data_IF_885678108529
#
_entry.id   IF_885678108529
#
_cell.length_a   1.000
_cell.length_b   1.000
_cell.length_c   1.000
_cell.angle_alpha   90.00
_cell.angle_beta   90.00
_cell.angle_gamma   90.00
#
_symmetry.space_group_name_H-M   'P 1'
#
loop_
_entity.id
_entity.type
_entity.pdbx_description
1 polymer ?
#
# COMPACT_ATOMS: atom_id res chain seq x y z
N UNK A 1 28.70 27.97 -11.21
CA UNK A 1 27.13 27.35 -11.81
C UNK A 1 26.23 26.12 -11.34
N UNK A 2 25.47 27.08 -10.40
CA UNK A 2 24.32 26.48 -9.41
C UNK A 2 23.58 25.33 -10.40
N UNK A 3 23.49 24.17 -10.37
CA UNK A 3 22.70 23.33 -10.57
C UNK A 3 21.24 23.25 -9.37
N UNK A 4 20.25 23.53 -10.87
CA UNK A 4 19.08 23.58 -10.46
C UNK A 4 18.60 22.29 -9.55
N UNK A 5 18.05 22.79 -8.38
CA UNK A 5 17.50 21.34 -7.76
C UNK A 5 16.40 21.36 -8.25
N UNK A 6 15.93 20.14 -9.11
CA UNK A 6 14.47 20.17 -9.50
C UNK A 6 13.65 19.48 -8.12
N UNK A 7 13.09 20.22 -7.79
CA UNK A 7 11.54 20.20 -7.06
C UNK A 7 11.30 18.60 -7.52
N UNK A 8 11.17 18.08 -6.71
CA UNK A 8 10.23 16.71 -6.54
C UNK A 8 9.08 17.29 -6.24
N UNK A 9 8.08 17.79 -7.18
CA UNK A 9 6.61 17.70 -7.33
C UNK A 9 5.85 16.34 -6.47
N UNK A 10 6.00 15.98 -5.18
CA UNK A 10 5.35 14.94 -4.46
C UNK A 10 3.76 15.26 -5.30
N UNK A 11 3.25 14.89 -6.39
CA UNK A 11 2.12 14.76 -6.83
C UNK A 11 1.35 14.03 -6.30
N UNK A 12 0.85 14.65 -5.35
CA UNK A 12 -0.28 13.24 -4.15
C UNK A 12 -1.16 12.08 -5.62
N UNK A 13 -0.29 11.08 -5.74
CA UNK A 13 -1.17 10.13 -6.68
C UNK A 13 -2.54 9.37 -6.21
N UNK A 14 -3.55 9.63 -6.70
CA UNK A 14 -4.78 8.75 -6.01
C UNK A 14 -4.15 7.20 -5.95
N UNK A 15 -4.60 6.54 -5.05
CA UNK A 15 -4.33 5.30 -4.30
C UNK A 15 -5.05 4.44 -5.08
N UNK A 16 -6.49 5.03 -4.99
CA UNK A 16 -7.40 3.67 -5.27
C UNK A 16 -8.72 4.45 -5.41
N UNK A 17 -9.86 3.70 -6.14
CA UNK A 17 -10.58 4.52 -6.50
C UNK A 17 -11.90 4.19 -5.46
N UNK A 18 -12.77 4.43 -5.41
CA UNK A 18 -14.05 3.83 -4.65
C UNK A 18 -14.70 2.61 -5.23
N UNK A 19 -14.69 1.66 -4.45
CA UNK A 19 -15.79 0.66 -5.47
C UNK A 19 -17.20 0.58 -5.76
N UNK A 20 -17.41 0.22 -7.00
CA UNK A 20 -18.74 0.45 -7.32
C UNK A 20 -19.16 -0.56 -8.47
N UNK A 21 -20.90 -0.80 -7.67
CA UNK A 21 -21.27 -2.26 -8.14
C UNK A 21 -22.47 -1.68 -9.65
N UNK A 22 -21.57 -2.29 -10.80
CA UNK A 22 -22.39 -2.02 -11.73
C UNK A 22 -23.64 -3.39 -11.83
N UNK A 23 -25.01 -2.79 -11.53
CA UNK A 23 -25.88 -3.47 -11.37
C UNK A 23 -27.00 -3.98 -12.85
N UNK A 24 -26.32 -3.06 -13.38
CA UNK A 24 -27.17 -3.09 -14.85
C UNK A 24 -26.48 -3.62 -15.61
N UNK A 25 -27.35 -4.13 -16.68
CA UNK A 25 -26.90 -5.33 -18.36
C UNK A 25 -26.69 -6.60 -17.59
N UNK A 26 -26.84 -7.62 -18.38
CA UNK A 26 -26.34 -8.60 -18.11
C UNK A 26 -25.33 -9.30 -17.58
N UNK A 27 -24.33 -8.49 -16.88
CA UNK A 27 -22.81 -8.83 -16.28
C UNK A 27 -23.30 -8.29 -14.96
N UNK A 28 -23.30 -8.74 -13.83
CA UNK A 28 -23.05 -8.34 -12.60
C UNK A 28 -21.82 -8.25 -12.09
N UNK A 29 -21.16 -7.42 -11.47
CA UNK A 29 -19.60 -6.95 -11.01
C UNK A 29 -19.43 -5.81 -9.98
N UNK A 30 -18.62 -6.38 -9.16
CA UNK A 30 -18.21 -4.84 -8.47
C UNK A 30 -16.54 -4.73 -9.21
N UNK A 31 -16.43 -3.60 -9.24
CA UNK A 31 -14.74 -3.06 -9.75
C UNK A 31 -14.67 -1.94 -8.97
N UNK A 32 -12.91 -1.59 -9.06
CA UNK A 32 -12.75 -0.98 -8.19
C UNK A 32 -11.46 -0.74 -9.07
N UNK A 33 -10.82 0.42 -8.46
CA UNK A 33 -8.90 0.82 -9.06
C UNK A 33 -8.05 0.72 -7.93
N UNK A 34 -7.05 0.33 -8.01
CA UNK A 34 -5.96 0.24 -7.33
C UNK A 34 -4.11 0.71 -7.71
N UNK A 35 -3.78 1.58 -6.75
CA UNK A 35 -2.01 1.63 -7.91
C UNK A 35 -1.63 0.17 -8.03
N UNK A 36 -1.10 0.33 -9.21
CA UNK A 36 0.23 -0.59 -9.83
C UNK A 36 1.40 -0.45 -9.52
N UNK A 37 1.55 -1.21 -8.69
CA UNK A 37 2.65 -1.37 -8.23
C UNK A 37 4.04 -1.37 -9.41
N UNK A 38 3.67 -2.06 -10.64
CA UNK A 38 4.96 -1.99 -11.13
C UNK A 38 4.80 -0.53 -12.24
N UNK A 39 3.85 -0.06 -12.11
CA UNK A 39 3.87 1.37 -13.03
C UNK A 39 4.67 2.60 -11.96
N UNK A 40 4.71 2.38 -10.86
CA UNK A 40 5.29 3.08 -9.82
C UNK A 40 6.81 3.01 -9.62
N UNK A 41 7.14 1.36 -10.34
CA UNK A 41 8.54 1.55 -10.42
C UNK A 41 8.81 2.01 -11.90
N UNK A 42 8.01 1.66 -13.03
CA UNK A 42 8.63 2.61 -13.92
C UNK A 42 8.24 3.76 -14.29
N UNK A 43 7.99 4.75 -12.76
CA UNK A 43 8.28 6.04 -12.98
C UNK A 43 6.71 6.52 -13.31
N UNK A 44 6.12 5.93 -13.54
CA UNK A 44 4.56 6.41 -14.55
C UNK A 44 2.99 5.85 -13.70
N UNK A 45 3.32 6.31 -12.34
CA UNK A 45 1.88 5.50 -11.60
C UNK A 45 0.70 5.51 -12.29
N UNK A 46 -0.13 4.34 -12.44
CA UNK A 46 -1.44 4.18 -12.90
C UNK A 46 -1.83 3.04 -12.38
N UNK A 47 -3.51 3.54 -12.23
CA UNK A 47 -4.14 2.89 -11.65
C UNK A 47 -4.92 1.75 -12.36
N UNK A 48 -4.57 0.35 -11.66
CA UNK A 48 -5.12 -1.07 -11.94
C UNK A 48 -6.86 -0.82 -12.27
N UNK A 49 -7.44 -1.53 -12.97
CA UNK A 49 -8.77 -1.96 -12.71
C UNK A 49 -8.90 -3.37 -12.25
N UNK A 50 -9.82 -3.64 -11.11
CA UNK A 50 -9.72 -4.71 -10.48
C UNK A 50 -11.22 -5.42 -10.74
N UNK A 51 -11.98 -6.51 -10.70
CA UNK A 51 -13.56 -6.45 -11.61
C UNK A 51 -13.42 -8.13 -10.86
N UNK A 52 -14.58 -7.66 -9.84
CA UNK A 52 -15.37 -9.31 -9.50
C UNK A 52 -16.68 -9.86 -9.61
N UNK A 53 -17.08 -10.64 -10.70
CA UNK A 53 -18.46 -11.17 -10.87
C UNK A 53 -19.51 -11.79 -9.95
N UNK A 54 -20.39 -11.72 -10.32
CA UNK A 54 -21.53 -12.20 -9.22
C UNK A 54 -22.34 -13.00 -10.07
N UNK A 55 -21.83 -13.44 -10.70
CA UNK A 55 -22.89 -14.03 -11.97
C UNK A 55 -23.27 -15.38 -11.32
N UNK A 56 -22.59 -16.06 -10.65
CA UNK A 56 -22.70 -17.15 -10.51
C UNK A 56 -23.68 -17.81 -9.47
N UNK A 57 -24.33 -16.23 -8.69
CA UNK A 57 -25.43 -16.37 -7.78
C UNK A 57 -26.39 -16.38 -8.30
N UNK A 58 -27.70 -17.36 -8.37
CA UNK A 58 -28.61 -17.19 -9.65
C UNK A 58 -29.83 -16.31 -8.52
N UNK A 59 -30.03 -16.31 -7.74
CA UNK A 59 -30.62 -15.51 -6.76
C UNK A 59 -30.60 -14.23 -6.93
N UNK A 60 -31.09 -13.26 -7.71
CA UNK A 60 -31.33 -11.93 -7.59
C UNK A 60 -31.02 -11.25 -6.66
N UNK A 61 -31.75 -11.50 -5.81
CA UNK A 61 -31.36 -11.01 -4.29
C UNK A 61 -30.47 -10.68 -3.73
N UNK A 62 -30.16 -12.09 -3.60
CA UNK A 62 -28.62 -12.64 -2.78
C UNK A 62 -27.67 -12.51 -3.57
N UNK A 63 -27.42 -12.31 -4.84
CA UNK A 63 -26.34 -11.48 -5.94
C UNK A 63 -26.02 -10.29 -5.43
N UNK A 64 -27.14 -9.39 -5.27
CA UNK A 64 -27.42 -7.88 -5.33
C UNK A 64 -27.01 -7.54 -4.01
N UNK A 65 -26.93 -8.30 -2.82
CA UNK A 65 -26.58 -8.20 -1.55
C UNK A 65 -25.37 -9.10 -1.22
N UNK A 66 -24.91 -10.00 -1.59
CA UNK A 66 -23.62 -10.30 -1.72
C UNK A 66 -22.25 -8.53 -2.69
N UNK A 67 -22.97 -8.35 -3.48
CA UNK A 67 -21.97 -7.66 -4.61
C UNK A 67 -22.06 -6.71 -3.63
N UNK A 68 -23.11 -5.71 -2.94
CA UNK A 68 -23.24 -4.41 -1.73
C UNK A 68 -22.21 -4.74 -0.77
N UNK A 69 -22.47 -5.79 0.25
CA UNK A 69 -22.04 -6.36 1.24
C UNK A 69 -19.91 -6.36 0.86
N UNK A 70 -19.52 -7.03 -0.27
CA UNK A 70 -18.29 -6.89 -0.94
C UNK A 70 -17.71 -5.51 -1.24
N UNK A 71 -18.48 -5.27 -1.97
CA UNK A 71 -18.19 -3.01 -2.49
C UNK A 71 -17.79 -2.66 -0.71
N UNK A 72 -18.35 -2.95 -0.03
CA UNK A 72 -18.34 -1.86 1.22
C UNK A 72 -17.14 -2.68 1.96
N UNK A 73 -16.85 -3.96 2.18
CA UNK A 73 -15.46 -4.79 2.80
C UNK A 73 -14.37 -4.51 1.78
N UNK A 74 -14.39 -3.91 0.91
CA UNK A 74 -13.59 -3.87 -0.25
C UNK A 74 -13.12 -1.91 -0.02
N UNK A 75 -14.05 -1.34 0.12
CA UNK A 75 -13.84 0.30 0.57
C UNK A 75 -13.32 0.40 1.77
N UNK A 76 -13.72 -0.34 2.73
CA UNK A 76 -13.42 -0.51 4.15
C UNK A 76 -11.57 -0.90 4.10
N UNK A 77 -11.03 -1.92 3.72
CA UNK A 77 -9.85 -2.39 2.78
C UNK A 77 -8.98 -1.25 2.47
N UNK A 78 -9.23 -0.81 1.29
CA UNK A 78 -8.35 0.19 0.88
C UNK A 78 -8.52 1.34 1.19
N UNK A 79 -9.47 1.59 2.32
CA UNK A 79 -9.10 2.83 3.09
C UNK A 79 -8.11 2.44 3.94
N UNK A 80 -7.73 1.51 4.57
CA UNK A 80 -6.77 1.16 5.51
C UNK A 80 -5.49 0.89 4.35
N UNK A 81 -5.22 1.03 3.53
CA UNK A 81 -4.18 0.61 2.61
C UNK A 81 -3.97 -0.70 1.89
N UNK A 82 -4.74 -1.36 2.03
CA UNK A 82 -4.88 -2.67 1.19
C UNK A 82 -4.79 -2.76 -0.26
N UNK A 83 -3.91 -3.37 -1.35
CA UNK A 83 -3.87 -3.32 -2.70
C UNK A 83 -3.50 -5.03 -2.60
N UNK A 84 -4.86 -5.21 -3.27
CA UNK A 84 -4.82 -7.26 -3.79
C UNK A 84 -2.97 -7.17 -4.89
N UNK A 85 -2.99 -5.93 -5.67
CA UNK A 85 -1.81 -6.57 -5.88
C UNK A 85 -0.45 -6.82 -5.62
N UNK A 86 -0.35 -6.70 -4.74
CA UNK A 86 0.63 -6.40 -3.67
C UNK A 86 0.43 -7.72 -3.00
N UNK A 87 -0.78 -8.15 -2.36
CA UNK A 87 -0.38 -9.17 -1.32
C UNK A 87 -0.34 -10.66 -2.91
N UNK A 88 -0.84 -10.48 -3.86
CA UNK A 88 -1.15 -11.27 -4.49
C UNK A 88 0.79 -11.82 -5.60
N UNK A 89 1.40 -10.67 -5.28
CA UNK A 89 2.90 -10.43 -5.34
C UNK A 89 3.77 -11.05 -4.63
N UNK A 90 2.86 -12.53 -3.72
CA UNK A 90 3.34 -13.11 -2.34
C UNK A 90 4.61 -13.65 -2.33
N UNK A 91 5.70 -13.47 -2.64
CA UNK A 91 6.96 -13.24 -2.59
C UNK A 91 8.23 -12.20 -3.58
N UNK A 92 7.22 -11.27 -3.65
CA UNK A 92 8.26 -10.33 -4.52
C UNK A 92 7.53 -8.85 -3.21
N UNK A 93 8.73 -8.90 -2.37
CA UNK A 93 9.25 -7.51 -1.88
C UNK A 93 8.47 -6.06 -1.45
N UNK A 94 7.34 -6.29 -1.74
CA UNK A 94 6.96 -4.87 -1.24
C UNK A 94 5.84 -5.46 0.20
N UNK A 95 7.56 -4.70 0.97
CA UNK A 95 6.96 -4.23 2.11
C UNK A 95 6.60 -2.73 2.67
N UNK A 96 5.72 -2.29 3.47
CA UNK A 96 5.30 -1.36 3.99
C UNK A 96 6.73 -0.28 4.39
N UNK A 97 6.73 1.04 4.66
CA UNK A 97 7.23 1.76 4.79
C UNK A 97 7.79 1.38 6.55
N UNK A 98 6.54 1.46 7.24
CA UNK A 98 7.10 0.92 8.79
C UNK A 98 7.48 -0.40 9.00
N UNK A 99 6.91 -1.58 8.19
CA UNK A 99 7.63 -2.81 8.51
C UNK A 99 9.20 -3.19 8.09
N UNK A 100 10.09 -1.94 7.05
CA UNK A 100 10.70 -1.62 7.34
C UNK A 100 11.73 -0.86 8.57
N UNK A 101 11.44 -0.57 8.79
CA UNK A 101 11.79 0.34 9.61
C UNK A 101 11.68 -0.59 11.18
N UNK A 102 10.79 -1.23 11.49
CA UNK A 102 10.36 -2.05 12.79
C UNK A 102 11.28 -3.54 12.42
N UNK A 103 11.73 -4.18 11.24
CA UNK A 103 12.58 -4.86 11.14
C UNK A 103 14.58 -4.35 11.19
N UNK A 104 14.63 -2.81 10.72
CA UNK A 104 15.66 -2.46 10.88
C UNK A 104 15.80 -2.03 12.49
N UNK A 105 14.70 -1.67 13.39
CA UNK A 105 15.03 -1.34 14.98
C UNK A 105 14.96 -2.78 15.47
N UNK A 106 14.92 -4.18 15.06
CA UNK A 106 14.49 -5.38 15.41
C UNK A 106 16.34 -5.54 15.68
N UNK A 107 16.56 -5.43 13.78
CA UNK A 107 18.45 -5.39 13.73
C UNK A 107 19.21 -4.40 14.59
N UNK A 108 19.13 -3.41 14.72
CA UNK A 108 19.74 -2.39 15.92
C UNK A 108 19.41 -3.04 17.24
N UNK A 109 18.81 -3.44 17.80
CA UNK A 109 18.44 -4.03 18.94
C UNK A 109 19.65 -5.25 19.35
N UNK A 110 19.58 -5.88 18.48
CA UNK A 110 20.57 -7.23 18.06
C UNK A 110 21.92 -6.87 18.07
N UNK A 111 22.21 -5.81 17.23
CA UNK A 111 23.63 -5.58 16.82
C UNK A 111 24.12 -4.53 18.65
N UNK A 112 23.35 -4.23 19.15
CA UNK A 112 23.24 -3.50 20.52
C UNK A 112 23.49 -4.70 21.63
N UNK A 113 22.83 -5.39 21.34
CA UNK A 113 23.09 -6.78 22.61
C UNK A 113 23.96 -7.37 22.13
N UNK A 114 24.79 -7.43 21.16
CA UNK A 114 25.81 -8.13 20.36
C UNK A 114 27.39 -7.41 20.50
N UNK A 115 27.25 -6.19 21.52
CA UNK A 115 27.88 -5.33 21.44
C UNK A 115 28.58 -4.59 20.29
N UNK A 116 28.18 -4.56 18.81
CA UNK A 116 28.37 -4.30 17.62
C UNK A 116 28.21 -3.05 17.91
N UNK A 117 27.56 -1.97 18.42
CA UNK A 117 26.99 -0.73 18.23
C UNK A 117 26.92 -0.32 19.91
N UNK A 118 27.22 1.01 20.52
CA UNK A 118 27.66 1.55 21.23
C UNK A 118 26.00 2.27 21.56
N UNK A 119 25.69 2.36 22.98
CA UNK A 119 24.53 2.31 22.86
C UNK A 119 24.18 3.97 22.68
N UNK A 120 25.03 4.92 22.86
CA UNK A 120 24.53 6.57 21.94
C UNK A 120 24.24 6.44 20.30
N UNK A 121 24.97 5.28 19.82
CA UNK A 121 24.96 5.65 18.48
C UNK A 121 23.42 4.84 18.13
N UNK A 122 23.47 3.87 18.97
CA UNK A 122 21.71 3.26 18.73
C UNK A 122 20.73 4.30 19.35
N UNK A 123 20.62 5.27 20.23
CA UNK A 123 19.80 6.33 20.16
C UNK A 123 19.59 7.11 19.54
N UNK A 124 20.70 7.79 18.39
CA UNK A 124 20.69 8.50 17.61
C UNK A 124 20.15 7.89 16.27
N UNK A 125 20.07 6.39 16.07
CA UNK A 125 19.26 5.88 14.89
C UNK A 125 18.06 5.76 15.70
N UNK A 126 17.33 5.25 16.35
CA UNK A 126 16.15 5.54 16.93
C UNK A 126 15.23 6.30 16.92
N UNK A 127 16.10 7.85 17.28
CA UNK A 127 15.95 8.84 16.92
C UNK A 127 15.19 9.42 15.56
N UNK A 128 16.27 9.07 14.43
CA UNK A 128 15.96 9.08 13.22
C UNK A 128 14.75 8.49 12.64
N UNK A 129 15.17 7.36 13.01
CA UNK A 129 13.65 6.25 12.62
C UNK A 129 12.67 6.68 13.23
N UNK A 130 12.46 7.09 14.11
CA UNK A 130 10.94 7.54 15.10
C UNK A 130 10.46 8.94 14.62
N UNK A 131 11.36 10.14 14.08
CA UNK A 131 11.38 11.41 13.26
C UNK A 131 10.77 10.48 11.82
N UNK A 132 11.28 9.63 11.15
CA UNK A 132 10.68 8.73 9.88
C UNK A 132 9.59 8.39 9.80
N UNK A 133 9.32 7.64 11.36
CA UNK A 133 7.95 6.98 11.25
C UNK A 133 7.02 8.51 11.63
N UNK A 134 6.86 9.28 12.41
CA UNK A 134 6.24 10.51 12.03
C UNK A 134 5.88 11.30 11.13
N UNK A 135 6.78 11.45 10.34
CA UNK A 135 7.35 11.61 8.83
C UNK A 135 5.48 11.00 7.75
N UNK A 136 6.11 9.35 7.92
CA UNK A 136 5.29 8.97 6.87
C UNK A 136 3.72 8.76 8.07
N UNK A 137 3.43 8.80 8.93
CA UNK A 137 2.23 9.06 9.41
C UNK A 137 1.33 10.53 8.71
N UNK A 138 2.25 11.40 8.87
CA UNK A 138 1.87 12.74 8.48
C UNK A 138 1.03 12.75 7.20
N UNK A 139 2.27 12.14 6.13
CA UNK A 139 1.43 12.53 4.75
C UNK A 139 0.47 11.41 4.40
N UNK A 140 -0.10 10.54 5.62
CA UNK A 140 -1.21 9.92 5.39
C UNK A 140 -1.28 8.76 3.97
N UNK A 141 -0.15 8.58 3.70
CA UNK A 141 0.60 7.55 2.83
C UNK A 141 0.99 6.61 3.09
N UNK A 142 0.58 5.44 2.31
CA UNK A 142 1.24 4.44 2.98
C UNK A 142 2.16 4.44 1.87
N UNK A 143 3.30 4.72 2.03
CA UNK A 143 4.85 4.34 1.25
C UNK A 143 5.11 2.69 1.37
N UNK A 144 5.62 2.26 0.05
CA UNK A 144 6.19 1.11 -0.19
C UNK A 144 7.25 0.77 -0.80
N UNK A 145 7.94 -0.37 0.10
CA UNK A 145 9.54 0.06 -0.40
C UNK A 145 9.46 -1.46 -0.99
N UNK A 146 10.53 -1.27 -2.65
CA UNK A 146 10.60 -2.75 -3.07
C UNK A 146 11.90 -2.94 -2.58
N UNK A 147 11.87 -4.21 -2.24
CA UNK A 147 13.29 -5.15 -1.93
C UNK A 147 13.65 -6.00 -2.94
N UNK A 148 14.47 -5.76 -3.54
CA UNK A 148 14.76 -6.79 -4.58
C UNK A 148 15.68 -8.13 -3.68
N UNK A 149 15.00 -9.50 -4.28
CA UNK A 149 15.11 -10.69 -3.49
C UNK A 149 16.39 -11.29 -4.18
#
# INVERSE_FOLDING_TARGET
MLQKTKRLNLVAFEKFRTPIYSGKGKEKFVYFYVLDPDSVLNGEPRLKRIRKKFNHIKNKKERDEAALRFRDEIAIKLKQGWNPLIEDCGKKGFTTFTAVIDRYVTYLKKMLKDDVVKQSTFNNYMCRLNQLKEWNDSIGTLLYIYIPV
#
